data_IF_886978966654
#
_entry.id   IF_886978966654
#
_cell.length_a   1.000
_cell.length_b   1.000
_cell.length_c   1.000
_cell.angle_alpha   90.00
_cell.angle_beta   90.00
_cell.angle_gamma   90.00
#
_symmetry.space_group_name_H-M   'P 1'
#
loop_
_entity.id
_entity.type
_entity.pdbx_description
1 polymer ?
#
# COMPACT_ATOMS: atom_id res chain seq x y z
N UNK A 1 61.78 4.68 -34.49
CA UNK A 1 60.52 4.02 -33.52
C UNK A 1 60.31 5.19 -32.19
N UNK A 2 58.98 5.59 -32.09
CA UNK A 2 58.87 6.55 -30.81
C UNK A 2 57.68 5.81 -30.97
N UNK A 3 56.97 5.28 -29.56
CA UNK A 3 55.97 4.16 -29.08
C UNK A 3 55.31 5.65 -28.06
N UNK A 4 54.02 6.49 -28.42
CA UNK A 4 53.18 7.10 -27.53
C UNK A 4 52.05 6.35 -26.79
N UNK A 5 52.06 5.90 -25.66
CA UNK A 5 51.23 5.23 -25.00
C UNK A 5 50.13 6.76 -24.46
N UNK A 6 48.91 6.30 -25.19
CA UNK A 6 48.03 7.00 -24.16
C UNK A 6 47.54 6.18 -22.79
N UNK A 7 47.45 7.22 -21.99
CA UNK A 7 46.78 7.03 -20.54
C UNK A 7 45.25 8.07 -20.79
N UNK A 8 44.58 6.90 -20.40
CA UNK A 8 42.99 6.94 -20.20
C UNK A 8 42.94 6.97 -18.83
N UNK A 9 41.99 8.32 -18.02
CA UNK A 9 41.68 8.31 -16.88
C UNK A 9 40.52 8.73 -17.17
N UNK A 10 39.70 7.43 -16.42
CA UNK A 10 38.61 7.25 -16.26
C UNK A 10 38.27 7.73 -14.74
N UNK A 11 37.63 8.69 -14.57
CA UNK A 11 37.25 9.29 -12.84
C UNK A 11 35.71 8.36 -12.29
N UNK A 12 35.75 7.51 -12.06
CA UNK A 12 34.70 7.18 -11.67
C UNK A 12 34.56 7.82 -10.14
N UNK A 13 33.43 8.50 -10.49
CA UNK A 13 32.35 8.96 -9.19
C UNK A 13 31.53 8.51 -8.68
N UNK A 14 32.44 7.57 -7.62
CA UNK A 14 31.78 7.16 -6.12
C UNK A 14 30.66 7.67 -5.92
N UNK A 15 29.35 7.51 -5.92
CA UNK A 15 28.18 8.08 -5.50
C UNK A 15 28.30 7.34 -4.15
N UNK A 16 27.95 7.45 -3.03
CA UNK A 16 28.39 7.12 -1.90
C UNK A 16 26.88 7.09 -1.51
N UNK A 17 25.66 6.17 -1.83
CA UNK A 17 24.83 5.79 -1.61
C UNK A 17 24.93 5.47 -0.22
N UNK A 18 24.48 5.68 1.16
CA UNK A 18 24.58 5.53 2.57
C UNK A 18 23.97 4.35 2.40
N UNK A 19 24.88 3.18 2.75
CA UNK A 19 25.01 1.91 3.04
C UNK A 19 24.39 1.64 4.02
N UNK A 20 23.03 1.52 4.32
CA UNK A 20 22.07 1.40 5.87
C UNK A 20 22.54 0.22 6.58
N UNK A 21 23.66 0.68 7.41
CA UNK A 21 23.86 0.15 9.04
C UNK A 21 23.41 0.66 9.99
N UNK A 22 22.53 0.55 10.32
CA UNK A 22 21.38 1.29 11.04
C UNK A 22 21.45 0.81 12.54
N UNK A 23 22.97 1.36 13.12
CA UNK A 23 22.78 1.62 15.31
C UNK A 23 21.50 2.05 15.04
N UNK A 24 20.96 1.49 16.14
CA UNK A 24 20.15 2.35 16.85
C UNK A 24 20.52 3.35 17.42
N UNK A 25 20.22 4.91 16.54
CA UNK A 25 20.59 6.49 17.32
C UNK A 25 19.58 6.17 18.91
N UNK A 26 19.68 6.76 19.64
CA UNK A 26 19.33 6.80 20.94
C UNK A 26 18.38 7.61 20.40
N UNK A 27 16.97 7.26 21.03
CA UNK A 27 15.80 8.35 20.55
C UNK A 27 15.72 9.92 20.69
N UNK A 28 15.81 10.38 19.58
CA UNK A 28 15.75 11.70 19.61
C UNK A 28 15.15 12.57 21.40
N UNK A 29 16.22 13.56 22.17
CA UNK A 29 15.33 14.08 23.10
C UNK A 29 14.18 14.33 22.96
N UNK A 30 13.54 14.93 21.94
CA UNK A 30 11.74 15.04 21.50
C UNK A 30 11.31 14.37 20.90
N UNK A 31 11.57 13.09 21.02
CA UNK A 31 10.58 11.92 20.45
C UNK A 31 9.54 11.67 21.30
N UNK A 32 8.29 11.73 20.72
CA UNK A 32 7.34 11.28 21.02
C UNK A 32 7.04 10.21 21.47
N UNK A 33 6.45 9.48 22.20
CA UNK A 33 6.43 8.26 23.03
C UNK A 33 4.62 7.47 22.68
N UNK A 34 4.57 6.54 21.66
CA UNK A 34 3.18 6.24 21.26
C UNK A 34 2.98 4.87 22.51
N UNK A 35 1.70 4.65 22.53
CA UNK A 35 1.38 3.65 23.04
C UNK A 35 0.85 2.40 22.33
N UNK A 36 1.36 0.97 22.82
CA UNK A 36 0.87 0.03 21.46
C UNK A 36 -0.53 -0.29 21.63
N UNK A 37 -1.42 -0.74 20.56
CA UNK A 37 -2.64 -1.45 21.28
C UNK A 37 -2.79 -2.40 19.55
N UNK A 38 -3.53 -3.48 20.30
CA UNK A 38 -4.24 -4.78 19.28
C UNK A 38 -5.18 -4.96 19.14
N UNK A 39 -5.95 -5.65 18.35
CA UNK A 39 -7.46 -5.87 17.99
C UNK A 39 -7.54 -7.19 17.20
N UNK A 40 -8.71 -7.78 16.87
CA UNK A 40 -9.04 -8.57 16.42
C UNK A 40 -9.40 -8.09 14.89
N UNK A 41 -10.16 -6.89 15.06
CA UNK A 41 -11.05 -5.87 13.94
C UNK A 41 -10.13 -4.59 13.86
N UNK A 42 -8.78 -4.59 13.68
CA UNK A 42 -7.93 -3.79 13.23
C UNK A 42 -8.84 -2.32 12.88
N UNK A 43 -8.87 -3.05 11.16
CA UNK A 43 -9.60 -2.54 10.36
C UNK A 43 -10.49 -1.97 10.52
N UNK A 44 -11.81 -1.53 11.36
CA UNK A 44 -12.76 -0.72 11.98
C UNK A 44 -12.02 -0.03 12.88
N UNK A 45 -11.06 0.29 13.70
CA UNK A 45 -10.43 1.28 14.14
C UNK A 45 -9.24 2.61 13.49
N UNK A 46 -8.54 1.43 12.51
CA UNK A 46 -7.71 2.44 12.24
C UNK A 46 -7.63 2.10 10.44
N UNK A 47 -9.18 2.10 9.63
CA UNK A 47 -9.25 1.34 8.51
C UNK A 47 -8.93 0.46 7.96
N UNK A 48 -8.68 0.19 6.21
CA UNK A 48 -7.95 -0.84 5.79
C UNK A 48 -5.98 -0.53 5.99
N UNK A 49 -5.86 -1.34 6.85
CA UNK A 49 -4.10 -1.93 6.13
C UNK A 49 -3.73 -2.89 5.22
N UNK A 50 -2.61 -3.00 4.73
CA UNK A 50 -1.93 -3.64 3.80
C UNK A 50 -2.13 -5.34 4.69
N UNK A 51 -1.63 -6.34 3.80
CA UNK A 51 -1.37 -7.32 4.11
C UNK A 51 -0.46 -8.05 3.39
N UNK A 52 0.27 -8.72 3.24
CA UNK A 52 1.64 -10.05 2.59
C UNK A 52 0.48 -10.92 2.65
N UNK A 53 0.64 -11.00 0.98
CA UNK A 53 0.48 -12.30 0.45
C UNK A 53 1.46 -13.59 1.01
N UNK A 54 1.20 -14.48 1.57
CA UNK A 54 2.27 -15.77 1.77
C UNK A 54 1.58 -16.49 0.84
N UNK A 55 2.78 -17.20 -0.41
CA UNK A 55 2.65 -18.65 -0.79
C UNK A 55 2.81 -19.61 -0.33
N UNK A 56 1.45 -20.02 -0.07
CA UNK A 56 1.25 -21.55 0.55
C UNK A 56 1.90 -23.24 -0.52
N UNK A 57 2.94 -23.61 0.39
CA UNK A 57 3.29 -25.07 -0.57
C UNK A 57 2.82 -26.33 0.81
N UNK A 58 2.75 -27.62 -0.13
CA UNK A 58 2.19 -28.85 0.00
C UNK A 58 3.49 -29.47 0.86
N UNK A 59 4.79 -29.29 0.44
CA UNK A 59 5.69 -29.98 0.88
C UNK A 59 6.29 -28.57 2.40
N UNK A 60 6.28 -29.79 3.40
CA UNK A 60 7.11 -28.86 4.28
C UNK A 60 8.88 -28.57 4.57
N UNK A 61 9.34 -27.59 4.60
CA UNK A 61 10.21 -26.62 4.74
C UNK A 61 11.53 -27.99 4.77
N UNK A 62 12.66 -27.72 5.40
CA UNK A 62 13.54 -28.47 5.51
C UNK A 62 13.80 -28.29 7.06
N UNK A 63 13.85 -29.67 7.72
CA UNK A 63 13.62 -29.38 9.16
C UNK A 63 12.46 -29.06 10.21
N UNK A 64 11.34 -28.34 9.05
CA UNK A 64 10.35 -28.23 9.99
C UNK A 64 9.37 -29.02 9.91
N UNK A 65 8.98 -29.67 10.97
CA UNK A 65 7.94 -30.30 11.42
C UNK A 65 6.61 -29.84 12.09
N UNK A 66 5.21 -30.72 12.45
CA UNK A 66 4.13 -30.31 12.66
C UNK A 66 3.88 -31.55 13.52
N UNK A 67 3.02 -31.58 14.86
CA UNK A 67 2.54 -32.36 15.55
C UNK A 67 1.77 -33.51 14.71
N UNK A 68 1.41 -34.69 14.81
CA UNK A 68 0.68 -35.77 14.00
C UNK A 68 -0.62 -35.67 14.36
N UNK A 69 -1.04 -34.86 14.92
CA UNK A 69 -2.34 -34.74 14.89
C UNK A 69 -3.00 -33.27 14.62
N UNK A 70 -1.81 -32.68 14.23
CA UNK A 70 -2.40 -31.08 13.76
C UNK A 70 -3.51 -30.98 12.72
N UNK A 71 -3.83 -32.06 11.78
CA UNK A 71 -4.56 -31.78 10.81
C UNK A 71 -4.35 -32.18 9.34
N UNK A 72 -5.31 -32.26 8.23
CA UNK A 72 -4.53 -33.10 7.24
C UNK A 72 -4.86 -31.74 5.89
N UNK A 73 -4.44 -31.67 4.73
CA UNK A 73 -4.17 -30.78 3.78
C UNK A 73 -3.02 -29.72 4.22
N UNK A 74 -2.32 -30.13 4.90
CA UNK A 74 -1.11 -28.65 5.52
C UNK A 74 -0.36 -27.73 4.70
N UNK A 75 -0.71 -26.73 4.69
CA UNK A 75 0.15 -25.88 3.79
C UNK A 75 0.98 -25.20 4.78
N UNK A 76 2.10 -25.16 4.38
CA UNK A 76 3.15 -24.20 5.00
C UNK A 76 3.58 -23.09 4.00
N UNK A 77 4.29 -21.89 4.92
CA UNK A 77 3.87 -20.29 4.65
C UNK A 77 5.35 -19.85 5.03
N UNK A 78 5.64 -19.16 4.85
CA UNK A 78 6.84 -17.65 5.38
C UNK A 78 5.76 -16.78 5.43
N UNK A 79 6.11 -16.05 6.73
CA UNK A 79 5.98 -14.49 6.83
C UNK A 79 7.22 -14.23 7.05
N UNK A 80 6.98 -12.89 6.00
CA UNK A 80 8.52 -12.33 5.89
C UNK A 80 8.39 -11.18 6.91
N UNK A 81 9.51 -10.98 7.58
CA UNK A 81 9.52 -10.04 8.74
C UNK A 81 11.00 -9.51 8.64
N UNK A 82 11.82 -8.29 8.53
CA UNK A 82 13.25 -8.16 8.80
C UNK A 82 13.52 -7.59 10.02
N UNK A 83 12.25 -7.80 11.32
CA UNK A 83 12.85 -7.93 12.58
C UNK A 83 13.33 -9.65 12.81
N UNK A 84 13.19 -10.33 12.14
CA UNK A 84 13.89 -11.72 12.42
C UNK A 84 15.19 -11.87 11.63
N UNK A 85 16.19 -12.09 12.03
CA UNK A 85 17.67 -12.49 11.91
C UNK A 85 17.35 -13.48 10.17
N UNK A 86 16.77 -14.38 10.55
CA UNK A 86 16.54 -15.54 9.52
C UNK A 86 15.67 -14.27 8.15
N UNK A 87 14.76 -13.13 8.25
CA UNK A 87 14.09 -12.17 7.46
C UNK A 87 12.87 -13.23 7.44
N UNK A 88 12.34 -14.19 8.01
CA UNK A 88 11.00 -14.46 7.83
C UNK A 88 10.87 -15.84 9.00
N UNK A 89 9.62 -15.64 9.13
CA UNK A 89 8.92 -16.97 10.43
C UNK A 89 8.03 -18.18 9.68
N UNK A 90 7.85 -19.31 9.75
CA UNK A 90 7.54 -20.22 9.60
C UNK A 90 5.87 -20.20 10.40
N UNK A 91 5.20 -20.71 9.68
CA UNK A 91 3.69 -21.13 9.75
C UNK A 91 2.93 -22.12 9.24
N UNK A 92 2.46 -22.73 9.43
CA UNK A 92 1.81 -23.81 8.82
C UNK A 92 0.15 -24.20 8.98
N UNK A 93 -1.13 -24.25 8.33
CA UNK A 93 -2.20 -23.79 8.21
C UNK A 93 -2.52 -25.40 8.02
N UNK A 94 -3.12 -25.66 8.30
CA UNK A 94 -4.19 -27.42 8.44
C UNK A 94 -5.59 -27.23 8.74
N UNK A 95 -6.29 -28.28 7.65
CA UNK A 95 -7.83 -28.44 7.94
C UNK A 95 -8.15 -29.53 8.46
N UNK A 96 -9.06 -29.34 9.95
CA UNK A 96 -9.25 -30.65 11.03
C UNK A 96 -10.47 -31.50 10.18
N UNK A 97 -11.30 -30.98 9.34
CA UNK A 97 -12.15 -31.55 8.71
C UNK A 97 -12.73 -31.83 7.01
N UNK A 98 -11.13 -30.86 7.05
CA UNK A 98 -11.12 -31.32 5.08
C UNK A 98 -10.84 -30.70 3.90
N UNK A 99 -11.99 -29.50 4.64
CA UNK A 99 -12.84 -28.12 3.89
C UNK A 99 -11.80 -27.23 3.33
N UNK A 100 -11.74 -26.49 4.76
CA UNK A 100 -11.09 -24.91 4.64
C UNK A 100 -10.33 -25.38 6.07
N UNK A 101 -9.07 -24.26 6.26
CA UNK A 101 -7.94 -24.73 6.34
C UNK A 101 -8.63 -23.92 7.91
N UNK A 102 -8.94 -24.44 9.24
CA UNK A 102 -9.01 -23.88 10.41
C UNK A 102 -8.45 -24.07 11.62
N UNK A 103 -6.96 -24.30 11.37
CA UNK A 103 -5.82 -24.59 11.92
C UNK A 103 -4.49 -24.48 12.04
N UNK A 104 -3.88 -22.98 12.87
CA UNK A 104 -2.78 -22.87 12.41
C UNK A 104 -1.67 -22.72 13.51
N UNK A 105 -0.28 -22.93 13.31
CA UNK A 105 0.60 -22.60 13.43
C UNK A 105 1.62 -21.75 13.15
N UNK A 106 2.16 -21.27 13.89
CA UNK A 106 3.50 -20.37 13.40
C UNK A 106 4.41 -20.11 14.35
N UNK A 107 5.74 -20.31 14.49
CA UNK A 107 6.62 -19.76 15.07
C UNK A 107 7.02 -18.53 15.39
N UNK A 108 6.38 -18.39 16.91
CA UNK A 108 5.79 -17.08 17.46
C UNK A 108 7.10 -16.80 18.65
N UNK A 109 7.96 -17.58 18.18
CA UNK A 109 9.12 -17.61 19.34
C UNK A 109 10.68 -17.30 19.02
N UNK A 110 10.73 -17.54 17.46
CA UNK A 110 12.48 -17.42 17.05
C UNK A 110 13.16 -18.40 16.72
N UNK A 111 12.38 -19.36 16.99
CA UNK A 111 13.85 -21.07 16.84
C UNK A 111 13.33 -21.91 15.70
N UNK A 112 12.28 -21.27 14.74
CA UNK A 112 12.29 -22.26 13.29
C UNK A 112 11.49 -23.43 14.16
N UNK A 113 10.81 -23.69 15.10
CA UNK A 113 10.13 -24.97 15.07
C UNK A 113 8.71 -24.63 15.18
N UNK A 114 8.09 -26.00 14.45
CA UNK A 114 6.45 -25.59 14.84
C UNK A 114 5.79 -26.95 15.80
N UNK A 115 6.62 -27.58 16.11
CA UNK A 115 6.32 -29.09 16.27
C UNK A 115 6.14 -28.82 18.32
N UNK A 116 6.33 -27.78 18.79
CA UNK A 116 6.22 -27.12 20.20
C UNK A 116 5.25 -26.21 20.02
N UNK A 117 5.02 -26.08 18.83
CA UNK A 117 3.61 -24.75 19.11
C UNK A 117 2.27 -25.61 18.80
N UNK A 118 1.77 -24.34 20.01
CA UNK A 118 0.42 -24.86 20.26
C UNK A 118 -0.54 -24.60 18.88
N UNK A 119 -1.34 -25.30 18.46
CA UNK A 119 -2.53 -25.37 17.33
C UNK A 119 -3.65 -24.01 17.52
N UNK A 120 -3.40 -22.72 16.89
CA UNK A 120 -4.57 -21.75 17.20
C UNK A 120 -5.94 -22.29 16.08
N UNK A 121 -6.95 -22.81 16.94
CA UNK A 121 -8.27 -22.17 16.06
C UNK A 121 -8.76 -21.43 15.35
N UNK A 122 -9.24 -21.30 14.29
CA UNK A 122 -9.73 -19.88 13.78
C UNK A 122 -10.89 -19.54 14.54
N UNK A 123 -11.23 -17.89 14.71
CA UNK A 123 -12.10 -17.91 15.53
C UNK A 123 -13.22 -17.17 14.93
N UNK A 124 -13.02 -17.24 13.36
CA UNK A 124 -13.83 -16.98 12.32
C UNK A 124 -14.11 -17.97 11.48
N UNK A 125 -14.87 -18.86 10.87
CA UNK A 125 -14.74 -19.44 9.85
C UNK A 125 -16.67 -19.37 8.92
N UNK A 126 -16.10 -18.77 7.42
CA UNK A 126 -17.21 -18.16 6.80
C UNK A 126 -17.04 -19.35 5.85
N UNK A 127 -18.10 -20.33 5.38
CA UNK A 127 -18.31 -21.22 4.11
C UNK A 127 -19.21 -20.45 3.06
N UNK A 128 -18.92 -20.08 1.75
CA UNK A 128 -19.57 -19.64 0.76
C UNK A 128 -19.97 -21.22 0.32
N UNK A 129 -21.40 -20.50 -1.19
CA UNK A 129 -21.49 -21.89 -1.88
C UNK A 129 -20.30 -22.13 -3.09
N UNK A 130 -20.15 -23.61 -3.49
CA UNK A 130 -19.36 -24.17 -4.21
C UNK A 130 -17.98 -24.45 -3.74
N UNK A 131 -17.57 -24.57 -2.37
CA UNK A 131 -16.75 -25.41 -1.76
C UNK A 131 -16.21 -22.97 -1.49
N UNK A 132 -16.21 -22.70 -1.35
CA UNK A 132 -15.41 -21.78 -0.88
C UNK A 132 -15.64 -21.04 0.54
N UNK A 133 -14.84 -20.15 0.55
CA UNK A 133 -15.17 -20.04 2.24
C UNK A 133 -13.33 -19.45 2.62
N UNK A 134 -13.54 -19.14 4.15
CA UNK A 134 -12.33 -18.01 4.61
C UNK A 134 -12.45 -18.40 5.96
N UNK A 135 -11.05 -18.67 6.64
CA UNK A 135 -10.89 -18.80 7.99
C UNK A 135 -9.99 -17.28 8.83
N UNK A 136 -9.87 -16.98 9.64
CA UNK A 136 -9.71 -16.22 10.43
C UNK A 136 -8.74 -16.17 12.10
N UNK A 137 -7.67 -16.07 11.81
CA UNK A 137 -6.64 -15.93 13.14
C UNK A 137 -6.41 -14.95 13.33
N UNK A 138 -6.15 -15.07 14.86
CA UNK A 138 -5.71 -13.64 16.03
C UNK A 138 -5.98 -12.98 16.97
N UNK A 139 -5.54 -12.03 17.64
CA UNK A 139 -4.30 -11.65 17.06
C UNK A 139 -3.61 -12.63 17.49
N UNK A 140 -2.29 -12.86 16.93
CA UNK A 140 -1.18 -14.03 17.20
C UNK A 140 -0.33 -13.01 17.81
N UNK A 141 0.38 -13.43 18.98
CA UNK A 141 1.31 -12.73 19.41
C UNK A 141 2.91 -12.96 19.45
N UNK A 142 3.46 -12.46 18.73
CA UNK A 142 4.90 -12.52 17.78
C UNK A 142 5.98 -12.38 18.71
N UNK A 143 6.80 -12.59 19.31
CA UNK A 143 8.00 -12.45 20.13
C UNK A 143 8.97 -12.23 19.02
N UNK A 144 9.50 -10.72 18.81
CA UNK A 144 10.55 -10.78 17.82
C UNK A 144 11.82 -9.59 18.56
N UNK A 145 13.03 -10.06 18.35
CA UNK A 145 14.00 -9.17 18.98
C UNK A 145 13.96 -7.81 18.60
N UNK A 146 14.42 -7.56 19.81
CA UNK A 146 14.83 -6.20 19.69
C UNK A 146 15.81 -5.03 20.15
N UNK A 147 16.52 -4.36 19.79
CA UNK A 147 17.48 -3.67 20.69
C UNK A 147 17.13 -3.45 22.33
N UNK A 148 16.23 -3.51 22.97
CA UNK A 148 15.62 -3.41 24.37
C UNK A 148 15.58 -4.27 24.66
N UNK A 149 15.66 -5.42 24.09
CA UNK A 149 14.68 -6.85 24.43
C UNK A 149 13.43 -7.09 23.33
N UNK A 150 13.25 -8.37 23.50
CA UNK A 150 11.93 -8.79 23.19
C UNK A 150 10.53 -7.76 23.01
N UNK A 151 10.40 -7.44 21.49
CA UNK A 151 9.10 -6.60 21.43
C UNK A 151 7.89 -8.07 21.07
N UNK A 152 6.61 -7.53 21.50
CA UNK A 152 5.31 -8.75 21.05
C UNK A 152 4.87 -8.06 19.91
N UNK A 153 4.83 -8.27 18.99
CA UNK A 153 4.20 -7.76 17.66
C UNK A 153 2.72 -8.68 17.58
N UNK A 154 1.73 -7.97 17.42
CA UNK A 154 0.41 -9.59 17.02
C UNK A 154 0.08 -9.21 15.23
N UNK A 155 -0.41 -10.17 14.90
CA UNK A 155 -0.65 -10.53 13.40
C UNK A 155 -1.92 -11.14 13.25
N UNK A 156 -2.75 -10.65 12.59
CA UNK A 156 -4.28 -11.51 11.77
C UNK A 156 -3.39 -12.23 10.89
N UNK A 157 -3.96 -13.33 10.66
CA UNK A 157 -4.26 -14.76 9.02
C UNK A 157 -4.85 -14.55 8.71
N UNK A 158 -5.45 -14.96 7.73
CA UNK A 158 -6.51 -15.42 6.98
C UNK A 158 -5.72 -16.44 5.99
N UNK A 159 -6.88 -17.61 5.61
CA UNK A 159 -6.99 -18.52 4.91
C UNK A 159 -8.29 -18.21 4.08
N UNK A 160 -8.20 -18.25 2.35
CA UNK A 160 -9.48 -17.67 2.07
C UNK A 160 -9.49 -18.50 0.14
N UNK A 161 -10.56 -19.39 0.58
CA UNK A 161 -10.24 -20.70 -0.36
C UNK A 161 -11.40 -20.04 -1.51
N UNK A 162 -11.10 -19.83 -2.95
CA UNK A 162 -11.60 -19.29 -3.89
C UNK A 162 -12.53 -20.50 -5.27
N UNK A 163 -11.45 -21.68 -5.05
CA UNK A 163 -12.31 -22.60 -5.89
C UNK A 163 -11.63 -24.30 -5.20
N UNK A 164 -11.79 -24.64 -6.01
CA UNK A 164 -11.11 -26.03 -5.50
C UNK A 164 -9.37 -26.47 -5.68
N UNK A 165 -8.58 -25.17 -6.67
CA UNK A 165 -7.17 -24.98 -6.27
C UNK A 165 -6.80 -23.80 -6.06
N UNK A 166 -7.25 -23.20 -5.72
CA UNK A 166 -7.10 -21.50 -5.35
C UNK A 166 -7.31 -21.60 -3.35
N UNK A 167 -6.03 -21.11 -3.13
CA UNK A 167 -5.80 -21.10 -1.89
C UNK A 167 -5.36 -19.86 -1.49
N UNK A 168 -5.80 -18.84 -0.66
CA UNK A 168 -4.64 -17.33 -0.60
C UNK A 168 -4.65 -17.12 0.83
N UNK A 169 -3.25 -17.24 1.65
CA UNK A 169 -3.15 -16.78 2.62
C UNK A 169 -2.43 -15.54 2.68
N UNK A 170 -2.93 -14.72 3.75
CA UNK A 170 -2.18 -13.58 4.04
C UNK A 170 -2.16 -13.35 5.73
N UNK A 171 -1.56 -12.46 6.24
CA UNK A 171 -0.52 -11.66 6.85
C UNK A 171 -1.51 -10.85 7.11
N UNK A 172 -1.97 -9.84 8.32
CA UNK A 172 -1.75 -8.62 8.75
C UNK A 172 -1.52 -8.41 9.86
N UNK A 173 -1.07 -7.34 10.08
CA UNK A 173 -0.91 -6.67 11.66
C UNK A 173 -2.37 -6.27 12.16
N UNK A 174 -2.03 -6.91 13.30
CA UNK A 174 -3.23 -6.84 14.23
C UNK A 174 -3.05 -5.96 15.47
N UNK A 175 -2.16 -4.88 14.81
CA UNK A 175 -1.37 -3.85 16.13
C UNK A 175 -1.53 -2.69 15.06
N UNK A 176 -1.24 -1.12 16.28
CA UNK A 176 -0.91 -0.13 16.06
C UNK A 176 0.14 0.48 17.16
N UNK A 177 0.29 1.64 16.50
CA UNK A 177 1.02 2.65 17.78
C UNK A 177 0.02 3.77 17.72
N UNK A 178 -0.56 4.50 18.99
CA UNK A 178 -1.20 5.51 18.95
C UNK A 178 -1.22 6.37 19.73
N UNK A 179 -0.79 7.59 19.84
CA UNK A 179 -0.82 8.47 21.22
C UNK A 179 -0.53 10.09 20.43
N UNK A 180 0.04 11.06 20.98
CA UNK A 180 0.46 12.53 20.76
C UNK A 180 1.58 12.70 20.55
N UNK A 181 1.89 13.54 19.31
CA UNK A 181 2.95 14.21 19.06
C UNK A 181 3.11 15.55 18.27
N UNK A 182 4.05 16.04 18.58
CA UNK A 182 3.99 17.76 18.46
C UNK A 182 4.46 18.09 17.08
N UNK A 183 3.65 18.81 16.91
CA UNK A 183 3.74 19.96 15.77
C UNK A 183 3.65 21.23 16.04
N UNK A 184 4.77 21.87 15.83
CA UNK A 184 5.08 23.40 15.91
C UNK A 184 4.32 23.21 17.35
N UNK A 185 4.93 23.19 18.60
CA UNK A 185 4.77 22.82 19.96
C UNK A 185 3.53 22.47 20.43
N UNK A 186 2.49 22.25 19.56
CA UNK A 186 0.89 21.56 19.85
C UNK A 186 0.94 20.18 19.52
N UNK A 187 0.56 19.48 21.04
CA UNK A 187 -0.45 18.13 20.94
C UNK A 187 -0.74 17.57 19.79
N UNK A 188 -0.80 16.88 19.06
CA UNK A 188 -1.51 16.32 17.98
C UNK A 188 -1.85 14.78 18.11
N UNK A 189 -3.36 13.81 18.21
CA UNK A 189 -3.39 12.71 17.70
C UNK A 189 -2.65 12.15 16.87
N UNK A 190 -2.20 11.29 16.80
CA UNK A 190 -1.65 10.13 16.09
C UNK A 190 -1.32 8.69 16.20
N UNK A 191 -1.45 8.23 14.74
CA UNK A 191 -1.66 6.45 14.91
C UNK A 191 -0.37 5.72 13.59
N UNK A 192 0.39 5.22 14.40
CA UNK A 192 1.96 4.73 13.34
C UNK A 192 1.36 3.68 12.97
N UNK A 193 1.20 3.26 11.97
CA UNK A 193 0.78 1.28 11.45
C UNK A 193 1.64 0.92 10.46
N UNK A 194 2.10 -0.52 10.61
CA UNK A 194 2.35 -0.91 9.86
C UNK A 194 1.52 -1.07 8.69
N UNK A 195 1.85 -0.74 7.76
CA UNK A 195 1.28 -0.66 6.43
C UNK A 195 1.03 -2.70 5.78
N UNK A 196 2.43 -2.87 5.51
CA UNK A 196 2.85 -3.89 5.07
C UNK A 196 2.66 -5.25 5.42
N UNK A 197 3.15 -5.39 7.01
CA UNK A 197 2.17 -6.27 8.26
C UNK A 197 3.40 -6.99 8.49
N UNK A 198 4.94 -6.43 8.08
CA UNK A 198 6.18 -7.04 8.17
C UNK A 198 7.19 -7.06 9.79
N UNK A 199 6.08 -6.34 10.86
CA UNK A 199 7.00 -5.94 11.96
C UNK A 199 7.44 -4.93 12.80
N UNK A 200 7.67 -3.79 11.39
CA UNK A 200 8.71 -2.88 10.88
C UNK A 200 7.56 -1.46 10.98
N UNK A 201 7.95 -0.47 12.05
CA UNK A 201 6.91 0.67 11.91
C UNK A 201 7.70 2.13 11.36
N UNK A 202 8.85 1.99 10.51
CA UNK A 202 9.81 2.58 9.55
C UNK A 202 9.76 2.39 8.52
N UNK A 203 9.17 1.44 7.83
CA UNK A 203 9.32 1.34 6.16
C UNK A 203 8.84 2.66 5.27
N UNK A 204 9.39 2.73 4.50
CA UNK A 204 9.52 3.79 3.49
C UNK A 204 9.31 3.64 1.92
N UNK A 205 8.72 3.97 1.20
CA UNK A 205 8.43 3.53 -0.34
C UNK A 205 9.74 2.65 -1.19
N UNK A 206 10.18 1.70 -1.27
CA UNK A 206 10.86 0.99 -2.25
C UNK A 206 11.27 1.88 -3.46
N UNK A 207 12.30 1.10 -3.76
CA UNK A 207 12.93 1.61 -4.80
C UNK A 207 12.12 1.40 -6.21
N UNK A 208 10.79 0.10 -5.85
CA UNK A 208 10.28 0.08 -7.15
C UNK A 208 8.57 1.15 -7.12
N UNK A 209 8.78 1.80 -6.01
CA UNK A 209 8.22 2.90 -5.48
C UNK A 209 6.37 1.91 -5.29
N UNK A 210 6.68 1.03 -4.77
CA UNK A 210 5.31 0.29 -4.26
C UNK A 210 5.02 1.31 -2.67
N UNK A 211 3.63 1.45 -3.08
CA UNK A 211 2.97 2.15 -2.22
C UNK A 211 2.80 1.62 -0.98
N UNK A 212 2.64 0.20 -0.74
CA UNK A 212 1.98 -0.87 -0.16
C UNK A 212 3.49 -1.29 0.63
N UNK A 213 4.63 -0.96 0.42
CA UNK A 213 5.90 -1.35 1.59
C UNK A 213 5.86 -0.29 2.23
N UNK A 214 5.60 0.80 2.14
CA UNK A 214 5.53 1.91 3.14
C UNK A 214 4.85 2.12 4.11
N UNK A 215 4.87 2.38 5.25
CA UNK A 215 3.99 2.41 6.75
C UNK A 215 3.42 3.71 6.54
N UNK A 216 2.02 3.70 7.45
CA UNK A 216 1.08 5.31 7.79
C UNK A 216 1.05 5.96 8.86
N UNK A 217 1.06 6.74 8.90
CA UNK A 217 1.30 8.26 9.78
C UNK A 217 -0.30 8.60 9.71
N UNK A 218 -1.00 9.04 10.92
CA UNK A 218 -2.30 9.39 10.71
C UNK A 218 -2.07 10.66 12.23
N UNK A 219 -2.67 11.68 11.24
CA UNK A 219 -2.84 12.63 12.39
C UNK A 219 -3.69 13.70 12.52
N UNK A 220 -4.87 12.90 12.69
CA UNK A 220 -6.24 13.41 13.03
C UNK A 220 -6.62 12.11 14.38
N UNK A 221 -8.10 13.64 14.95
CA UNK A 221 -8.75 12.53 15.92
C UNK A 221 -10.28 11.98 15.42
N UNK A 222 -10.50 11.73 14.03
CA UNK A 222 -11.28 11.38 13.85
C UNK A 222 -11.17 10.07 13.67
N UNK A 223 -12.47 8.84 13.63
CA UNK A 223 -12.35 7.60 13.44
C UNK A 223 -12.42 8.09 11.55
N UNK A 224 -12.12 6.54 10.59
CA UNK A 224 -12.39 6.94 9.77
C UNK A 224 -14.14 6.82 9.30
N UNK A 225 -14.52 8.06 9.32
CA UNK A 225 -16.04 8.39 8.80
C UNK A 225 -15.79 7.58 7.61
N UNK A 226 -16.86 6.25 7.32
CA UNK A 226 -17.08 5.38 5.83
C UNK A 226 -17.51 6.81 4.72
N UNK A 227 -17.50 8.03 4.46
CA UNK A 227 -17.12 8.96 3.84
C UNK A 227 -16.14 10.24 3.93
N UNK A 228 -14.93 9.10 3.91
CA UNK A 228 -13.64 9.78 3.64
C UNK A 228 -13.72 10.77 2.39
N UNK A 229 -13.15 12.16 2.83
CA UNK A 229 -13.05 13.05 1.25
C UNK A 229 -11.73 12.44 0.91
N UNK A 230 -11.84 12.22 -0.25
CA UNK A 230 -10.98 11.39 -1.74
C UNK A 230 -9.35 11.22 -1.59
N UNK A 231 -8.90 11.31 -0.28
CA UNK A 231 -7.32 11.87 0.05
C UNK A 231 -7.57 11.04 1.36
N UNK A 232 -7.25 9.96 2.21
CA UNK A 232 -7.16 9.79 3.03
C UNK A 232 -6.00 9.95 3.64
N UNK A 233 -6.20 10.51 5.62
CA UNK A 233 -5.67 11.49 5.87
C UNK A 233 -4.40 10.54 6.30
N UNK A 234 -4.11 9.79 5.59
CA UNK A 234 -2.85 8.82 5.32
C UNK A 234 -1.89 9.35 5.29
N UNK A 235 -0.77 10.01 5.71
CA UNK A 235 0.41 10.24 5.70
C UNK A 235 1.32 9.12 5.24
N UNK A 236 2.31 8.76 4.03
CA UNK A 236 3.16 7.67 4.64
C UNK A 236 4.57 8.15 5.27
N UNK A 237 5.11 7.22 5.95
CA UNK A 237 6.30 7.42 6.74
C UNK A 237 7.16 7.53 5.65
N UNK A 238 8.29 8.17 5.60
CA UNK A 238 8.99 8.70 4.46
C UNK A 238 10.14 9.85 4.78
N UNK A 239 10.67 10.30 4.09
CA UNK A 239 11.64 11.20 4.71
C UNK A 239 10.82 12.62 5.76
N UNK A 240 9.46 13.41 4.60
CA UNK A 240 8.89 13.83 5.11
C UNK A 240 7.28 14.09 5.28
N UNK A 241 6.89 15.17 6.15
CA UNK A 241 5.11 15.12 6.17
C UNK A 241 5.12 16.44 5.79
N UNK A 242 3.91 17.01 4.83
CA UNK A 242 3.57 18.21 4.43
C UNK A 242 2.48 18.20 5.73
N UNK A 243 2.27 19.29 6.55
CA UNK A 243 1.15 19.82 7.17
C UNK A 243 0.71 21.39 7.01
N UNK A 244 -0.48 21.46 6.50
CA UNK A 244 -0.42 22.89 5.78
C UNK A 244 1.24 23.18 5.13
N UNK A 245 1.36 24.37 5.16
CA UNK A 245 2.31 24.88 4.08
C UNK A 245 3.45 24.28 4.65
N UNK A 246 4.09 23.85 5.69
CA UNK A 246 5.31 23.61 5.76
C UNK A 246 5.56 21.75 6.44
N UNK A 247 6.72 21.99 5.52
CA UNK A 247 7.32 20.20 6.04
C UNK A 247 7.88 19.64 6.99
N UNK A 248 8.13 18.68 7.31
CA UNK A 248 8.19 18.33 8.74
C UNK A 248 8.96 16.73 8.05
N UNK A 249 10.59 16.99 8.74
CA UNK A 249 11.14 15.50 8.67
C UNK A 249 10.90 14.73 9.64
N UNK A 250 10.45 13.02 9.30
CA UNK A 250 9.57 11.87 10.02
C UNK A 250 11.08 11.13 10.51
N UNK A 251 10.80 10.80 11.80
CA UNK A 251 11.91 9.87 12.50
C UNK A 251 10.44 8.76 13.09
N UNK A 252 10.80 7.59 12.36
CA UNK A 252 9.79 6.66 13.26
C UNK A 252 10.91 5.86 14.02
N UNK A 253 10.59 5.24 15.18
CA UNK A 253 11.35 3.77 15.28
C UNK A 253 10.59 2.71 15.13
N UNK A 254 12.09 2.15 14.96
CA UNK A 254 11.71 0.20 14.31
C UNK A 254 10.86 -0.26 14.47
N UNK A 255 10.50 -0.42 15.59
CA UNK A 255 9.20 -1.09 16.90
C UNK A 255 8.28 -0.40 16.69
N UNK A 256 8.13 0.64 16.05
CA UNK A 256 7.09 1.97 16.40
C UNK A 256 6.96 2.46 17.93
N UNK A 257 7.69 2.76 18.66
CA UNK A 257 7.72 2.86 19.86
C UNK A 257 7.64 4.28 20.17
N UNK A 258 7.52 4.94 18.77
CA UNK A 258 8.10 6.91 19.13
C UNK A 258 8.25 7.30 17.60
N UNK A 259 7.56 8.40 17.53
CA UNK A 259 7.46 9.19 16.40
C UNK A 259 8.11 10.30 16.65
N UNK A 260 8.96 11.31 15.52
CA UNK A 260 8.95 12.35 15.52
C UNK A 260 9.11 13.13 14.97
N UNK A 261 8.57 14.44 14.97
CA UNK A 261 8.32 15.72 13.33
C UNK A 261 8.85 16.62 13.73
N UNK A 262 9.60 17.11 13.31
CA UNK A 262 10.52 18.58 13.06
C UNK A 262 10.64 19.23 12.25
N UNK A 263 10.45 20.32 12.42
CA UNK A 263 10.28 21.38 11.03
C UNK A 263 11.33 21.05 10.17
N UNK A 264 11.35 20.87 8.66
CA UNK A 264 12.61 21.01 7.73
C UNK A 264 12.82 22.36 7.51
N UNK A 265 13.54 23.36 8.18
CA UNK A 265 13.79 24.51 7.81
C UNK A 265 14.47 24.76 6.65
N UNK A 266 15.73 23.85 6.01
CA UNK A 266 16.42 24.31 4.84
C UNK A 266 16.27 22.96 3.78
N UNK A 267 14.55 22.74 3.86
CA UNK A 267 14.15 22.49 2.43
C UNK A 267 14.01 22.44 1.59
N UNK A 268 15.36 22.43 0.80
CA UNK A 268 14.58 23.17 -0.78
C UNK A 268 13.51 22.36 -2.02
N UNK A 269 12.55 22.73 -2.10
CA UNK A 269 10.99 22.23 -2.43
C UNK A 269 11.45 22.80 -3.98
N UNK A 270 11.15 21.87 -5.13
CA UNK A 270 10.42 22.19 -6.66
C UNK A 270 8.82 22.20 -6.70
N UNK A 271 8.73 23.64 -7.02
CA UNK A 271 7.68 24.05 -7.53
C UNK A 271 7.50 23.25 -8.77
N UNK A 272 5.87 22.93 -8.09
CA UNK A 272 5.11 21.58 -9.74
C UNK A 272 3.66 22.91 -10.57
N UNK A 273 3.96 22.49 -11.79
CA UNK A 273 2.86 23.08 -12.56
C UNK A 273 1.23 21.81 -12.62
N UNK A 274 0.31 22.31 -12.10
CA UNK A 274 -0.06 21.33 -12.29
C UNK A 274 -1.52 22.18 -13.66
N UNK A 275 -1.77 20.94 -14.73
CA UNK A 275 -2.59 21.45 -15.55
C UNK A 275 -3.40 21.95 -15.14
N UNK A 276 -3.92 22.85 -15.89
CA UNK A 276 -4.97 23.93 -15.48
C UNK A 276 -6.95 23.29 -15.18
N UNK A 277 -7.20 22.13 -16.00
CA UNK A 277 -7.84 21.28 -15.61
C UNK A 277 -8.22 20.68 -14.22
N UNK A 278 -7.12 20.36 -13.94
CA UNK A 278 -7.02 19.91 -12.36
C UNK A 278 -7.19 20.43 -10.62
N UNK A 279 -7.89 19.81 -10.18
CA UNK A 279 -8.12 20.50 -9.18
C UNK A 279 -6.90 20.06 -8.14
N UNK A 280 -6.11 18.62 -8.04
CA UNK A 280 -5.19 18.36 -7.34
C UNK A 280 -4.48 17.08 -8.16
N UNK A 281 -3.84 16.37 -7.41
CA UNK A 281 -2.90 15.57 -7.89
C UNK A 281 -2.47 14.97 -6.32
N UNK A 282 -2.15 13.79 -6.21
CA UNK A 282 -1.09 13.01 -5.11
C UNK A 282 -0.24 12.26 -5.75
N UNK A 283 1.21 12.44 -5.12
CA UNK A 283 2.33 11.69 -5.63
C UNK A 283 3.06 11.11 -4.37
N UNK A 284 3.86 9.82 -4.47
CA UNK A 284 4.03 9.27 -3.32
C UNK A 284 5.45 8.75 -4.02
N UNK A 285 6.35 8.94 -2.58
CA UNK A 285 7.91 8.06 -2.86
C UNK A 285 8.69 7.84 -1.49
N UNK A 286 9.77 7.68 -1.40
CA UNK A 286 10.84 7.62 -0.27
C UNK A 286 10.51 9.19 0.29
N UNK A 287 9.92 10.18 0.09
CA UNK A 287 10.27 11.66 0.60
C UNK A 287 8.99 11.51 1.24
N UNK A 288 7.72 10.33 1.27
CA UNK A 288 6.51 10.55 1.55
C UNK A 288 5.49 10.79 0.47
N UNK A 289 4.34 11.22 1.32
CA UNK A 289 2.94 11.00 0.15
C UNK A 289 2.55 12.63 0.66
N UNK A 290 2.47 13.29 -0.90
CA UNK A 290 2.60 14.71 -0.75
C UNK A 290 0.49 15.41 -1.60
N UNK A 291 0.31 15.68 -1.03
CA UNK A 291 -1.22 16.42 -2.26
C UNK A 291 -1.31 17.61 -2.27
N UNK A 292 -1.21 17.84 -3.71
CA UNK A 292 -1.00 19.35 -4.53
C UNK A 292 -2.34 19.97 -5.08
N UNK A 293 -2.53 20.76 -4.36
CA UNK A 293 -3.74 21.37 -4.98
C UNK A 293 -3.95 22.79 -5.59
N UNK A 294 -4.83 23.05 -6.86
CA UNK A 294 -4.50 23.78 -7.93
C UNK A 294 -4.57 25.05 -7.22
N UNK A 295 -5.02 25.42 -5.96
CA UNK A 295 -4.89 26.90 -5.34
C UNK A 295 -4.01 27.09 -5.14
N UNK A 296 -2.57 26.37 -4.57
CA UNK A 296 -1.79 26.38 -4.24
C UNK A 296 -0.70 27.05 -5.20
N UNK A 297 -0.01 28.48 -5.21
CA UNK A 297 0.45 29.42 -5.69
C UNK A 297 1.73 28.62 -6.35
N UNK A 298 2.64 27.87 -5.45
CA UNK A 298 3.69 27.18 -5.75
C UNK A 298 3.61 25.77 -5.87
N UNK A 299 2.93 25.18 -5.80
CA UNK A 299 2.77 23.41 -5.02
C UNK A 299 3.65 22.53 -5.00
N UNK A 300 4.86 23.10 -3.62
CA UNK A 300 5.97 22.87 -3.66
C UNK A 300 5.91 21.21 -3.08
N UNK A 301 7.04 20.41 -3.72
CA UNK A 301 7.24 18.99 -3.25
C UNK A 301 8.79 18.38 -2.96
N UNK A 302 8.86 18.02 -2.02
CA UNK A 302 11.02 17.72 -1.85
C UNK A 302 11.20 17.04 -3.12
N UNK A 303 12.46 17.26 -3.58
CA UNK A 303 12.86 16.75 -4.25
C UNK A 303 13.49 15.29 -3.98
N UNK A 304 12.98 14.39 -5.30
CA UNK A 304 12.69 12.85 -5.26
C UNK A 304 12.24 12.10 -6.32
N UNK A 305 12.50 10.65 -6.32
CA UNK A 305 11.59 9.67 -7.27
C UNK A 305 9.91 9.64 -6.93
N UNK A 306 9.08 9.79 -7.77
CA UNK A 306 7.51 9.84 -7.41
C UNK A 306 7.18 8.71 -8.32
N UNK A 307 6.03 8.71 -7.77
CA UNK A 307 4.70 7.77 -8.59
C UNK A 307 3.84 8.60 -8.34
N UNK A 308 2.27 9.04 -9.58
CA UNK A 308 1.09 9.52 -9.21
C UNK A 308 0.34 8.48 -8.08
N UNK A 309 -0.37 8.73 -7.45
CA UNK A 309 -1.52 7.96 -6.94
C UNK A 309 -2.48 8.26 -7.39
N UNK A 310 -3.31 9.48 -7.85
CA UNK A 310 -4.24 10.16 -8.16
C UNK A 310 -4.40 11.66 -8.20
N UNK A 311 -5.34 11.92 -9.70
CA UNK A 311 -5.61 13.18 -9.81
C UNK A 311 -6.85 13.41 -9.51
N UNK A 312 -7.49 14.48 -9.49
CA UNK A 312 -9.04 14.96 -10.02
C UNK A 312 -9.10 16.18 -10.85
N UNK A 313 -10.42 15.90 -11.48
CA UNK A 313 -10.82 17.38 -12.38
C UNK A 313 -12.09 17.66 -11.80
N UNK A 314 -13.27 18.25 -12.64
CA UNK A 314 -14.63 18.58 -13.16
C UNK A 314 -14.53 18.63 -14.38
N UNK A 315 -15.81 18.58 -14.94
CA UNK A 315 -15.79 19.21 -16.19
C UNK A 315 -17.56 19.40 -16.43
N UNK A 316 -18.00 20.38 -17.27
CA UNK A 316 -19.54 20.83 -17.20
C UNK A 316 -19.30 20.00 -18.80
N UNK A 317 -21.03 19.16 -19.04
CA UNK A 317 -21.44 18.65 -20.08
C UNK A 317 -21.96 20.09 -21.37
N UNK A 318 -22.13 19.62 -22.17
CA UNK A 318 -23.23 20.28 -23.26
C UNK A 318 -24.65 20.91 -22.41
N UNK A 319 -24.98 20.03 -21.45
CA UNK A 319 -26.28 19.95 -21.17
C UNK A 319 -26.32 20.41 -19.78
N UNK A 320 -25.03 21.29 -18.79
CA UNK A 320 -25.10 21.89 -18.04
C UNK A 320 -25.15 21.13 -16.77
N UNK A 321 -24.94 20.18 -16.93
CA UNK A 321 -24.17 18.92 -15.74
C UNK A 321 -22.95 18.65 -15.47
N UNK A 322 -22.14 18.41 -14.08
CA UNK A 322 -21.12 18.94 -14.07
C UNK A 322 -21.00 17.46 -13.53
N UNK A 323 -19.91 17.24 -13.54
CA UNK A 323 -18.87 15.56 -13.69
C UNK A 323 -17.68 15.74 -12.84
N UNK A 324 -17.03 14.72 -12.35
CA UNK A 324 -16.12 14.33 -11.10
C UNK A 324 -15.28 13.30 -12.15
N UNK A 325 -14.28 13.84 -12.44
CA UNK A 325 -13.63 12.38 -12.73
C UNK A 325 -11.76 12.62 -11.26
N UNK A 326 -11.60 11.61 -11.52
CA UNK A 326 -10.84 10.43 -10.36
C UNK A 326 -9.78 9.81 -11.47
N UNK A 327 -8.84 10.05 -11.78
CA UNK A 327 -7.94 8.73 -12.14
C UNK A 327 -7.13 8.58 -11.16
N UNK A 328 -6.75 7.17 -11.31
CA UNK A 328 -5.59 6.02 -10.20
C UNK A 328 -5.50 5.11 -10.86
N UNK A 329 -4.63 4.04 -10.21
CA UNK A 329 -4.22 2.92 -10.90
C UNK A 329 -3.59 3.15 -11.75
N UNK A 330 -2.23 3.48 -11.92
CA UNK A 330 -1.39 4.31 -12.65
C UNK A 330 -0.52 3.12 -13.44
N UNK A 331 0.07 2.88 -14.29
CA UNK A 331 1.08 2.21 -14.92
C UNK A 331 2.41 1.99 -13.94
N UNK A 332 3.02 0.79 -13.95
CA UNK A 332 4.22 0.77 -12.94
C UNK A 332 5.08 1.64 -13.56
N UNK A 333 5.28 2.31 -14.48
CA UNK A 333 6.74 2.96 -15.46
C UNK A 333 6.19 4.43 -15.28
N UNK A 334 5.46 4.93 -14.65
CA UNK A 334 5.07 6.13 -14.47
C UNK A 334 5.85 6.91 -13.36
N UNK A 335 6.68 6.55 -13.17
CA UNK A 335 7.90 6.79 -12.36
C UNK A 335 8.35 8.72 -13.29
N UNK A 336 8.74 9.33 -12.02
CA UNK A 336 9.27 10.67 -12.31
C UNK A 336 9.98 11.25 -11.21
N UNK A 337 10.83 11.62 -11.85
CA UNK A 337 11.93 12.96 -11.11
C UNK A 337 12.08 14.22 -10.53
N UNK A 338 12.14 14.58 -9.53
CA UNK A 338 12.04 15.83 -9.29
C UNK A 338 13.40 16.06 -8.61
N UNK A 339 14.19 17.09 -9.16
CA UNK A 339 15.73 17.61 -9.08
C UNK A 339 15.10 18.93 -8.53
N UNK A 340 16.02 18.95 -7.80
CA UNK A 340 16.38 20.51 -6.68
C UNK A 340 17.39 21.74 -7.82
N UNK A 341 17.49 21.18 -8.84
CA UNK A 341 18.82 21.58 -9.51
C UNK A 341 17.88 22.48 -10.94
N UNK A 342 16.45 22.27 -11.10
CA UNK A 342 15.66 22.38 -11.85
C UNK A 342 14.91 24.16 -10.98
N UNK A 343 15.68 25.11 -12.41
CA UNK A 343 15.64 26.51 -11.97
C UNK A 343 14.02 26.49 -12.29
N UNK A 344 12.98 26.69 -11.69
CA UNK A 344 11.50 26.95 -11.85
C UNK A 344 10.16 25.91 -11.90
N UNK A 345 9.52 25.88 -12.10
CA UNK A 345 8.11 24.93 -12.18
C UNK A 345 8.20 24.16 -13.12
N UNK A 346 8.42 22.92 -12.89
CA UNK A 346 7.95 21.73 -13.59
C UNK A 346 6.51 21.30 -13.61
N UNK A 347 6.06 21.13 -14.78
CA UNK A 347 4.70 20.94 -16.20
C UNK A 347 4.59 19.31 -15.56
N UNK A 348 3.47 19.41 -15.06
CA UNK A 348 3.46 17.87 -14.77
C UNK A 348 2.24 17.66 -15.65
N UNK A 349 2.91 16.62 -16.75
CA UNK A 349 1.87 16.32 -17.93
C UNK A 349 0.90 14.78 -17.69
N UNK A 350 -0.34 15.17 -16.60
CA UNK A 350 -1.05 14.06 -16.37
C UNK A 350 -2.96 14.56 -16.46
N UNK A 351 -3.68 13.84 -16.76
CA UNK A 351 -4.83 13.81 -16.25
C UNK A 351 -5.60 13.50 -17.99
N UNK A 352 -6.46 14.28 -17.94
CA UNK A 352 -6.86 14.45 -19.72
C UNK A 352 -6.41 14.92 -20.98
N UNK A 353 -6.04 14.39 -22.21
CA UNK A 353 -7.85 14.19 -22.82
C UNK A 353 -7.88 12.49 -22.21
N UNK A 354 -9.25 11.69 -22.14
CA UNK A 354 -10.05 10.97 -21.39
C UNK A 354 -10.15 9.82 -23.18
N UNK A 355 -9.88 9.19 -22.65
CA UNK A 355 -9.47 8.03 -23.92
C UNK A 355 -10.64 6.68 -23.20
N UNK A 356 -11.49 6.42 -24.47
CA UNK A 356 -12.56 5.38 -23.61
C UNK A 356 -11.90 3.81 -24.59
N UNK A 357 -11.81 3.00 -23.72
CA UNK A 357 -11.78 1.64 -24.44
C UNK A 357 -12.28 0.51 -23.71
N UNK A 358 -12.55 -0.78 -24.85
CA UNK A 358 -13.26 -1.57 -24.42
C UNK A 358 -11.99 -2.75 -24.64
N UNK A 359 -12.14 -3.76 -23.72
CA UNK A 359 -11.58 -5.26 -23.90
C UNK A 359 -12.53 -6.06 -24.13
N UNK A 360 -12.34 -7.04 -24.78
CA UNK A 360 -13.28 -8.54 -24.91
C UNK A 360 -12.20 -9.74 -24.20
N UNK A 361 -12.75 -10.31 -23.47
CA UNK A 361 -12.27 -11.32 -23.10
C UNK A 361 -13.09 -12.53 -23.42
N UNK A 362 -12.66 -14.12 -24.16
CA UNK A 362 -13.76 -15.38 -24.37
C UNK A 362 -13.38 -16.08 -23.30
N UNK A 363 -14.91 -16.58 -22.28
CA UNK A 363 -14.98 -17.71 -21.60
C UNK A 363 -15.45 -18.29 -22.33
N UNK A 364 -15.37 -19.22 -21.32
CA UNK A 364 -16.27 -20.84 -21.88
C UNK A 364 -18.02 -20.71 -21.48
N UNK A 365 -18.50 -20.52 -23.02
CA UNK A 365 -19.96 -20.13 -23.50
C UNK A 365 -20.61 -18.59 -23.51
N UNK A 366 -19.05 -17.91 -23.86
CA UNK A 366 -19.33 -16.31 -24.29
C UNK A 366 -18.34 -15.50 -24.43
N UNK A 367 -19.30 -14.35 -24.70
CA UNK A 367 -18.13 -12.98 -24.34
C UNK A 367 -18.09 -12.01 -23.84
N UNK A 368 -16.95 -11.96 -22.48
CA UNK A 368 -17.12 -11.10 -21.68
C UNK A 368 -16.46 -9.34 -21.94
N UNK A 369 -17.06 -8.27 -22.25
CA UNK A 369 -16.63 -6.98 -22.09
C UNK A 369 -16.56 -6.17 -21.05
N UNK A 370 -15.20 -5.67 -21.78
CA UNK A 370 -15.17 -4.42 -19.93
C UNK A 370 -14.91 -3.04 -20.86
N UNK A 371 -15.52 -2.20 -20.51
CA UNK A 371 -15.34 -0.92 -20.76
C UNK A 371 -14.19 -0.08 -19.74
N UNK A 372 -13.24 1.06 -19.98
CA UNK A 372 -12.73 1.67 -19.37
C UNK A 372 -11.96 2.74 -20.16
N UNK A 373 -12.28 3.40 -18.93
CA UNK A 373 -12.29 5.44 -19.36
C UNK A 373 -10.51 5.39 -18.77
N UNK A 374 -9.39 5.84 -19.53
CA UNK A 374 -8.21 5.84 -19.57
C UNK A 374 -7.51 7.61 -19.24
N UNK A 375 -6.83 8.05 -18.39
CA UNK A 375 -6.10 9.39 -19.21
C UNK A 375 -4.57 9.29 -19.83
N UNK A 376 -4.66 10.23 -20.06
CA UNK A 376 -2.95 10.22 -20.88
C UNK A 376 -2.15 9.48 -20.12
N UNK A 377 -1.82 8.85 -19.12
CA UNK A 377 -0.97 8.12 -18.70
C UNK A 377 -1.06 6.35 -18.72
N UNK A 378 -2.53 6.16 -19.04
CA UNK A 378 -2.84 5.24 -19.05
C UNK A 378 -3.15 4.51 -17.67
N UNK A 379 -3.77 5.22 -16.76
CA UNK A 379 -4.29 5.25 -15.31
C UNK A 379 -5.65 5.04 -15.40
N UNK A 380 -6.97 4.36 -14.77
CA UNK A 380 -7.90 4.25 -14.98
C UNK A 380 -8.79 5.37 -14.12
N UNK A 381 -9.45 5.81 -14.97
CA UNK A 381 -10.26 7.21 -14.77
C UNK A 381 -11.64 6.46 -14.52
N UNK A 382 -12.29 6.91 -13.09
CA UNK A 382 -13.75 7.03 -12.43
C UNK A 382 -14.53 7.97 -12.79
N UNK A 383 -15.90 8.15 -13.14
CA UNK A 383 -17.09 9.54 -13.41
C UNK A 383 -17.94 9.26 -12.31
N UNK A 384 -18.00 10.25 -11.97
CA UNK A 384 -19.11 10.59 -11.36
C UNK A 384 -20.11 12.18 -11.31
N UNK A 385 -21.24 12.00 -11.17
CA UNK A 385 -22.21 12.74 -11.35
C UNK A 385 -21.97 14.04 -10.22
N UNK A 386 -21.61 15.35 -9.93
CA UNK A 386 -21.74 16.07 -8.86
C UNK A 386 -23.03 16.80 -8.27
N UNK A 387 -24.30 17.04 -9.53
CA UNK A 387 -25.90 16.83 -9.43
C UNK A 387 -26.57 16.08 -8.90
N UNK A 388 -26.02 15.15 -8.08
CA UNK A 388 -26.69 13.83 -7.09
C UNK A 388 -25.94 12.62 -7.59
N UNK A 389 -26.17 11.30 -6.66
CA UNK A 389 -25.53 10.26 -6.61
C UNK A 389 -25.92 9.27 -8.21
N UNK A 390 -25.86 9.68 -9.28
CA UNK A 390 -26.56 9.35 -10.83
C UNK A 390 -25.16 8.98 -11.60
N UNK A 391 -24.65 7.81 -11.20
CA UNK A 391 -24.38 7.00 -12.48
C UNK A 391 -23.93 7.74 -14.17
N UNK A 392 -23.03 7.59 -14.66
CA UNK A 392 -23.13 7.98 -16.27
C UNK A 392 -24.49 7.17 -16.79
N UNK A 393 -25.00 7.00 -17.81
CA UNK A 393 -25.65 6.51 -18.55
C UNK A 393 -24.92 4.78 -18.70
N UNK A 394 -26.06 3.99 -18.22
CA UNK A 394 -25.24 2.40 -18.66
C UNK A 394 -24.79 2.17 -20.19
N UNK A 395 -23.80 1.95 -20.51
CA UNK A 395 -22.85 1.92 -21.89
C UNK A 395 -23.83 1.09 -22.51
N UNK A 396 -23.51 1.13 -24.04
CA UNK A 396 -23.98 0.46 -24.85
C UNK A 396 -23.16 -0.09 -25.61
N UNK A 397 -23.22 -1.32 -26.38
CA UNK A 397 -22.17 -2.14 -26.78
C UNK A 397 -22.85 -2.69 -28.27
N UNK A 398 -22.52 -1.89 -29.50
CA UNK A 398 -22.66 -2.21 -30.90
C UNK A 398 -21.69 -3.45 -31.38
N UNK A 399 -22.31 -4.44 -31.77
CA UNK A 399 -21.54 -5.57 -32.47
C UNK A 399 -22.00 -5.40 -33.76
N UNK A 400 -20.82 -5.53 -34.53
CA UNK A 400 -21.36 -5.52 -35.89
C UNK A 400 -20.44 -6.34 -36.94
N UNK A 401 -20.73 -7.51 -37.77
CA UNK A 401 -20.10 -8.32 -38.32
C UNK A 401 -18.84 -7.13 -39.72
N UNK A 402 -18.05 -7.83 -40.46
CA UNK A 402 -17.08 -7.51 -40.93
C UNK A 402 -18.09 -6.92 -42.51
N UNK A 403 -19.15 -8.22 -42.94
CA UNK A 403 -19.98 -7.97 -43.92
C UNK A 403 -21.63 -6.82 -43.68
N UNK A 404 -21.90 -6.85 -42.59
CA UNK A 404 -22.70 -5.91 -42.39
C UNK A 404 -23.67 -6.71 -41.72
N UNK A 405 -23.98 -8.06 -42.07
CA UNK A 405 -24.75 -9.42 -42.26
C UNK A 405 -25.30 -9.54 -40.55
N UNK A 406 -24.41 -8.91 -39.29
CA UNK A 406 -24.87 -8.86 -38.07
C UNK A 406 -24.69 -7.22 -37.33
N UNK A 407 -25.76 -6.86 -37.08
CA UNK A 407 -25.86 -5.44 -36.95
C UNK A 407 -26.57 -5.18 -35.21
N UNK A 408 -26.07 -5.34 -33.74
CA UNK A 408 -26.85 -5.50 -32.47
C UNK A 408 -26.15 -4.70 -31.80
N UNK A 409 -27.19 -3.66 -31.03
CA UNK A 409 -26.66 -3.18 -30.03
C UNK A 409 -27.26 -3.70 -28.91
N UNK A 410 -26.12 -3.88 -28.08
CA UNK A 410 -27.01 -4.23 -26.17
C UNK A 410 -26.81 -3.00 -25.32
N UNK A 411 -28.02 -3.10 -24.57
CA UNK A 411 -27.70 -2.19 -23.44
C UNK A 411 -27.36 -3.18 -22.36
N UNK A 412 -26.65 -2.29 -21.18
CA UNK A 412 -26.26 -3.11 -20.34
C UNK A 412 -26.88 -2.26 -19.06
N UNK A 413 -26.78 -3.30 -18.00
CA UNK A 413 -27.37 -2.81 -17.01
C UNK A 413 -26.30 -2.41 -15.87
N UNK A 414 -25.77 -1.52 -14.79
CA UNK A 414 -25.53 -1.29 -14.20
C UNK A 414 -25.49 -2.39 -12.66
N UNK A 415 -24.59 -3.41 -12.84
CA UNK A 415 -24.26 -4.55 -11.49
C UNK A 415 -23.73 -3.88 -10.62
#
# INVERSE_FOLDING_TARGET
MSATRWLIFSTIAIVLCPSAAGFAADPPEDADWLSYFHRRDVSSHIGRTGDQHLQPTSRAPAGVKVPDDFGQAVRYVKWSTPMDPNGFRHAAFASSHGVLLDRLLVDRNGDGRLADETAIVAHHVQTYGGGRGRSCFGPVPMRLPGDDGPIIYHLSFSAARWGPNSIRISAAAACWYEGAVRVDGRARPCQLIDYNANGSFNDVCDEQLNRGSADRIRLSSRPADHHEPLFDQKHFVGAYVRLGDRFYSVTAARDGAYLALRPAKDLKTVSLNLPDALHGVVIYGPQGRFEVQSHDDRHPAPPGRYRFEAWQCEATDSGGRQWHFMGRYFPADSAFDLSADVSGPIDIDIGPPLVASVDRRMVRGGHYFRQALRGRLGEHVSVDSLSGRRRPPAPRLRIVNSDGSYDRTFQFEYG
#
